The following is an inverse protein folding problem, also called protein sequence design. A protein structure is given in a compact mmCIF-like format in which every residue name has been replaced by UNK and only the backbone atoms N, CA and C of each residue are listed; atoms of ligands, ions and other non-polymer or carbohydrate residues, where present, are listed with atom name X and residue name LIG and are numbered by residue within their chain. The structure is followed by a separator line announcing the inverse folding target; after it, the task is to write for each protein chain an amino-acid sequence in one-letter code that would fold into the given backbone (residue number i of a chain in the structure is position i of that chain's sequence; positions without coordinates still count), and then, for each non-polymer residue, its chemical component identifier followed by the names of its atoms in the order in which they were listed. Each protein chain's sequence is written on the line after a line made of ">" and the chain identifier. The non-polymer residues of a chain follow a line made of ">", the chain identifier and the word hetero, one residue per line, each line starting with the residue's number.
data_IF_205413835177
#
_entry.id   IF_205413835177
#
_cell.length_a   1.000
_cell.length_b   1.000
_cell.length_c   1.000
_cell.angle_alpha   90.00
_cell.angle_beta   90.00
_cell.angle_gamma   90.00
#
_symmetry.space_group_name_H-M   'P 1'
#
loop_
_entity.id
_entity.type
_entity.pdbx_description
1 polymer ?
#
# COMPACT_ATOMS: atom_id res chain seq x y z
N UNK A 1 19.97 -4.99 6.80
CA UNK A 1 18.52 -4.78 5.83
C UNK A 1 18.09 -5.70 5.20
N UNK A 2 16.84 -6.00 4.84
CA UNK A 2 16.52 -6.61 3.39
C UNK A 2 14.95 -5.75 3.17
N UNK A 3 14.85 -6.03 1.94
CA UNK A 3 13.71 -5.57 1.42
C UNK A 3 12.34 -6.83 0.61
N UNK A 4 11.13 -6.64 1.02
CA UNK A 4 10.51 -7.49 1.10
C UNK A 4 9.30 -6.86 0.09
N UNK A 5 9.15 -7.29 -1.16
CA UNK A 5 7.77 -7.06 -2.01
C UNK A 5 6.33 -7.71 -1.95
N UNK A 6 5.73 -6.90 -2.13
CA UNK A 6 4.49 -7.92 -1.79
C UNK A 6 3.36 -7.14 -2.96
N UNK A 7 2.35 -7.71 -3.59
CA UNK A 7 1.28 -6.89 -4.16
C UNK A 7 -0.06 -6.64 -3.66
N UNK A 8 -0.61 -4.93 -3.69
CA UNK A 8 -1.97 -5.27 -2.82
C UNK A 8 -2.92 -4.67 -4.45
N UNK A 9 -4.08 -4.79 -3.67
CA UNK A 9 -5.54 -4.65 -4.90
C UNK A 9 -6.00 -3.78 -4.16
N UNK A 10 -6.51 -2.89 -4.67
CA UNK A 10 -7.75 -1.65 -4.78
C UNK A 10 -8.90 -1.77 -5.44
N UNK A 11 -10.06 -1.88 -4.89
CA UNK A 11 -11.12 -2.37 -5.90
C UNK A 11 -12.01 -0.89 -5.70
N UNK A 12 -11.42 -0.20 -4.70
CA UNK A 12 -11.88 1.54 -4.77
C UNK A 12 -10.67 2.68 -4.90
N UNK A 13 -10.96 3.30 -5.63
CA UNK A 13 -10.35 4.60 -5.22
C UNK A 13 -9.66 4.82 -3.37
N UNK A 14 -8.42 5.29 -3.21
CA UNK A 14 -7.76 5.26 -2.01
C UNK A 14 -6.95 6.37 -2.21
N UNK A 15 -7.52 6.86 -0.59
CA UNK A 15 -6.15 8.54 -0.15
C UNK A 15 -5.50 7.75 1.30
N UNK A 16 -4.32 7.91 0.87
CA UNK A 16 -3.53 7.60 2.04
C UNK A 16 -2.91 9.15 2.40
N UNK A 17 -2.45 8.79 4.16
CA UNK A 17 -1.93 10.05 4.21
C UNK A 17 -0.64 10.64 3.91
N UNK A 18 -0.84 11.82 3.70
CA UNK A 18 0.27 12.59 2.28
C UNK A 18 0.28 12.79 1.25
N UNK A 19 -0.68 12.26 0.34
CA UNK A 19 -1.52 12.06 -0.67
C UNK A 19 -2.06 13.71 -1.01
N UNK A 20 -1.42 14.01 -2.51
CA UNK A 20 -2.73 15.50 -2.72
C UNK A 20 -3.78 14.81 -3.22
N UNK A 21 -3.85 13.92 -3.89
CA UNK A 21 -4.84 13.50 -4.30
C UNK A 21 -5.25 11.65 -4.53
N UNK A 22 -6.46 11.10 -4.38
CA UNK A 22 -6.85 10.25 -4.15
C UNK A 22 -6.14 9.23 -5.47
N UNK A 23 -5.90 7.99 -4.99
CA UNK A 23 -5.37 7.09 -6.21
C UNK A 23 -6.55 6.06 -7.10
N UNK A 24 -6.40 5.76 -8.21
CA UNK A 24 -7.69 4.55 -9.11
C UNK A 24 -7.25 3.71 -7.96
N UNK A 25 -8.48 3.20 -8.15
CA UNK A 25 -8.45 1.40 -8.12
C UNK A 25 -7.55 0.70 -9.04
N UNK A 26 -6.60 -0.30 -8.10
CA UNK A 26 -5.85 -0.90 -9.51
C UNK A 26 -4.83 -2.05 -8.43
N UNK A 27 -3.95 -2.71 -8.87
CA UNK A 27 -2.82 -3.50 -8.19
C UNK A 27 -1.43 -2.32 -7.90
N UNK A 28 -1.02 -2.52 -6.89
CA UNK A 28 0.42 -1.57 -6.72
C UNK A 28 0.95 -2.41 -5.99
N UNK A 29 2.45 -2.37 -6.24
CA UNK A 29 3.33 -2.89 -5.50
C UNK A 29 3.87 -2.29 -4.28
N UNK A 30 4.09 -2.64 -3.22
CA UNK A 30 4.54 -2.10 -1.68
C UNK A 30 5.76 -2.63 -1.44
N UNK A 31 7.30 -2.36 -1.31
CA UNK A 31 8.17 -2.70 -0.80
C UNK A 31 8.15 -2.52 0.70
N UNK A 32 8.85 -3.42 1.42
CA UNK A 32 8.61 -3.08 2.74
C UNK A 32 10.47 -3.21 3.26
N UNK A 33 10.76 -2.32 4.14
CA UNK A 33 12.49 -2.59 4.36
C UNK A 33 12.18 -3.08 5.97
N UNK A 34 13.26 -4.17 5.89
CA UNK A 34 13.10 -4.31 7.50
C UNK A 34 14.55 -4.85 7.73
N UNK A 35 14.73 -4.46 8.59
CA UNK A 35 16.06 -4.63 9.62
C UNK A 35 16.30 -5.16 10.49
N UNK A 36 17.37 -6.56 10.29
CA UNK A 36 17.30 -7.80 11.61
C UNK A 36 17.46 -6.93 13.06
N UNK A 37 16.50 -7.17 14.09
CA UNK A 37 17.36 -6.76 15.26
C UNK A 37 18.40 -7.91 15.77
N UNK A 38 19.58 -6.83 15.97
CA UNK A 38 20.84 -8.08 16.55
C UNK A 38 20.70 -7.81 17.83
N UNK A 39 21.59 -9.03 18.79
CA UNK A 39 21.08 -9.18 20.09
C UNK A 39 20.07 -10.12 20.29
N UNK A 40 19.39 -10.68 19.34
CA UNK A 40 17.98 -11.78 19.91
C UNK A 40 18.66 -12.97 19.72
N UNK A 41 18.73 -14.36 20.34
CA UNK A 41 18.85 -15.42 20.39
C UNK A 41 18.55 -16.42 19.19
N UNK A 42 17.29 -15.40 18.26
CA UNK A 42 16.71 -15.65 17.53
C UNK A 42 16.98 -14.81 16.11
N UNK A 43 16.33 -15.39 14.94
CA UNK A 43 16.18 -14.00 14.06
C UNK A 43 15.13 -13.50 14.14
N UNK A 44 15.07 -12.38 14.05
CA UNK A 44 13.83 -11.15 14.03
C UNK A 44 13.83 -9.89 13.54
N UNK A 45 13.31 -9.36 12.78
CA UNK A 45 13.02 -8.51 11.72
C UNK A 45 12.24 -7.32 13.02
N UNK A 46 12.55 -6.20 12.25
CA UNK A 46 11.80 -5.06 12.53
C UNK A 46 10.94 -4.18 11.60
N UNK A 47 9.93 -4.08 10.84
CA UNK A 47 10.12 -3.06 9.88
C UNK A 47 10.49 -1.23 10.26
N UNK A 48 11.10 -1.25 9.36
CA UNK A 48 11.54 0.46 9.14
C UNK A 48 10.85 1.23 8.01
N UNK A 49 10.46 0.91 7.13
CA UNK A 49 9.87 1.71 6.15
C UNK A 49 8.86 0.81 5.34
N UNK A 50 7.54 1.69 4.59
CA UNK A 50 6.81 0.95 3.57
C UNK A 50 6.77 1.95 2.64
N UNK A 51 6.79 1.38 1.26
CA UNK A 51 7.18 2.21 0.05
C UNK A 51 5.77 1.59 -0.90
N UNK A 52 4.93 2.76 -1.49
CA UNK A 52 4.31 1.88 -2.62
C UNK A 52 4.68 2.51 -3.77
N UNK A 53 5.02 1.91 -4.93
CA UNK A 53 4.86 1.82 -6.39
C UNK A 53 3.53 2.47 -7.04
N UNK A 54 3.59 3.81 -7.65
CA UNK A 54 2.32 4.65 -7.93
C UNK A 54 2.06 4.42 -9.62
N UNK A 55 1.74 4.26 -10.09
CA UNK A 55 1.19 3.93 -11.71
C UNK A 55 1.55 5.53 -12.26
N UNK A 56 2.01 5.24 -13.14
CA UNK A 56 1.68 6.59 -14.25
C UNK A 56 0.53 7.21 -14.21
N UNK A 57 -0.02 7.81 -13.14
CA UNK A 57 -1.57 8.08 -13.54
C UNK A 57 -2.27 9.78 -14.58
N UNK A 58 -1.01 10.47 -14.01
CA UNK A 58 -1.04 12.16 -14.69
C UNK A 58 -0.68 11.96 -16.17
N UNK A 59 -1.35 12.60 -16.69
CA UNK A 59 -1.50 13.16 -17.85
C UNK A 59 -0.25 13.49 -18.68
N UNK A 60 1.16 12.63 -19.17
CA UNK A 60 2.19 12.90 -19.77
C UNK A 60 3.29 12.58 -19.08
N UNK A 61 3.52 12.34 -17.93
CA UNK A 61 4.52 12.01 -17.29
C UNK A 61 4.67 9.89 -17.12
N UNK A 62 5.70 9.40 -17.70
CA UNK A 62 5.95 8.27 -18.27
C UNK A 62 6.76 7.83 -16.93
N UNK A 63 6.62 8.10 -15.45
CA UNK A 63 7.77 7.80 -14.80
C UNK A 63 7.23 6.95 -13.44
N UNK A 64 7.11 5.65 -12.64
CA UNK A 64 6.43 4.73 -11.82
C UNK A 64 6.87 5.51 -10.93
N UNK A 65 6.05 5.97 -9.92
CA UNK A 65 7.04 6.76 -8.27
C UNK A 65 6.73 5.92 -7.41
N UNK A 66 7.76 6.05 -6.95
CA UNK A 66 7.84 5.24 -5.42
C UNK A 66 7.96 6.11 -4.21
N UNK A 67 6.69 5.86 -3.68
CA UNK A 67 6.36 7.10 -2.12
C UNK A 67 6.33 6.37 -0.95
N UNK A 68 7.38 6.63 -0.05
CA UNK A 68 7.49 6.18 0.92
C UNK A 68 5.54 6.52 2.07
N UNK A 69 4.96 5.22 2.43
CA UNK A 69 4.10 5.83 3.30
C UNK A 69 3.57 5.15 4.90
N UNK A 70 3.00 5.50 5.49
CA UNK A 70 2.77 4.74 7.28
C UNK A 70 2.15 3.55 7.01
N UNK A 71 2.58 2.21 7.42
CA UNK A 71 2.14 0.85 7.32
C UNK A 71 0.92 0.86 8.39
N UNK A 72 0.22 1.46 9.05
CA UNK A 72 -0.91 1.77 9.42
C UNK A 72 -2.11 2.24 8.33
N UNK A 73 -1.07 3.19 7.76
CA UNK A 73 -2.43 4.00 7.00
C UNK A 73 -2.88 3.26 5.78
N UNK A 74 -1.64 2.38 5.31
CA UNK A 74 -1.89 1.53 4.45
C UNK A 74 -3.01 0.00 4.70
N UNK A 75 -2.58 -0.35 5.81
CA UNK A 75 -3.40 -1.74 6.41
C UNK A 75 -5.03 -0.71 6.16
N UNK A 76 -5.45 0.16 6.99
CA UNK A 76 -6.21 0.98 7.26
C UNK A 76 -7.13 1.17 6.08
N UNK A 77 -6.46 1.51 4.75
CA UNK A 77 -6.84 2.14 3.41
C UNK A 77 -7.76 0.54 3.12
N UNK A 78 -6.71 -0.64 3.05
CA UNK A 78 -7.27 -2.27 2.76
C UNK A 78 -7.93 -2.81 3.23
N UNK A 79 -8.35 -2.57 4.80
CA UNK A 79 -9.57 -2.74 4.89
C UNK A 79 -10.95 -2.05 5.51
N UNK A 80 -10.56 -0.84 4.81
CA UNK A 80 -12.03 0.06 4.20
C UNK A 80 -12.40 -0.24 2.72
N UNK A 81 -11.24 -0.38 1.75
CA UNK A 81 -11.45 -1.21 0.52
C UNK A 81 -12.39 -2.78 0.48
N UNK A 82 -12.16 -3.52 1.86
CA UNK A 82 -12.74 -4.64 1.82
C UNK A 82 -14.38 -4.46 2.24
N UNK A 83 -14.17 -3.71 2.74
CA UNK A 83 -15.72 -3.54 3.55
C UNK A 83 -16.75 -2.32 2.19
N UNK A 84 -15.91 -1.77 1.65
CA UNK A 84 -16.95 -1.41 0.27
C UNK A 84 -17.15 -1.89 -0.81
N UNK A 85 -16.16 -3.22 -0.83
CA UNK A 85 -16.42 -4.21 -1.90
C UNK A 85 -17.81 -5.37 -1.63
N UNK A 86 -17.54 -5.73 -0.57
CA UNK A 86 -18.73 -6.30 0.08
C UNK A 86 -20.27 -5.77 -0.09
N UNK A 87 -20.00 -4.31 0.45
CA UNK A 87 -21.45 -3.40 0.15
C UNK A 87 -22.03 -2.97 -1.32
N UNK A 88 -21.60 -3.52 -2.34
CA UNK A 88 -21.67 -3.39 -3.34
C UNK A 88 -22.80 -4.33 -4.38
N UNK A 89 -22.74 -5.02 -3.60
CA UNK A 89 -23.13 -6.72 -3.52
C UNK A 89 -24.84 -6.48 -3.23
N UNK A 90 -25.71 -5.42 -2.66
CA UNK A 90 -26.94 -5.74 -2.60
C UNK A 90 -27.53 -4.57 -2.81
N UNK A 91 -27.43 -3.90 -4.15
CA UNK A 91 -28.66 -3.28 -4.92
C UNK A 91 -29.26 -3.52 -6.18
N UNK A 92 -29.56 -4.48 -6.34
CA UNK A 92 -30.77 -4.68 -7.81
C UNK A 92 -32.08 -5.56 -6.87
N UNK A 93 -33.03 -5.01 -6.73
CA UNK A 93 -34.20 -4.96 -7.58
C UNK A 93 -34.75 -4.90 -8.66
#
# INVERSE_FOLDING_TARGET
>A
MRTTRRTVRFSSPFLLYGFDAPQPPGEYFIDQDDEEIEGLSWLAYRRVATFIHLPAITSGVRTHQVVQIDAADLEAALRKDGEVSTASATEAT
#
